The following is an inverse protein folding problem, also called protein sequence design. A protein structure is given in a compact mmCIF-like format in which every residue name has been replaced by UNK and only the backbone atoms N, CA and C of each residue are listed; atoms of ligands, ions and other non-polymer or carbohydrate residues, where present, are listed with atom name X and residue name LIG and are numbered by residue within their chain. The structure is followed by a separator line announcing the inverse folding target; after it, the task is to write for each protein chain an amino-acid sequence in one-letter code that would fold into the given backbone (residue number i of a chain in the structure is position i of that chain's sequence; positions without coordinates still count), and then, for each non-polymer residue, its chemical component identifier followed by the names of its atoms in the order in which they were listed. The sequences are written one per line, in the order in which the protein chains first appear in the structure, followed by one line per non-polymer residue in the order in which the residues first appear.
data_IF_723133586818
#
_entry.id   IF_723133586818
#
_cell.length_a   1.000
_cell.length_b   1.000
_cell.length_c   1.000
_cell.angle_alpha   90.00
_cell.angle_beta   90.00
_cell.angle_gamma   90.00
#
_symmetry.space_group_name_H-M   'P 1'
#
loop_
_entity.id
_entity.type
_entity.pdbx_description
1 polymer ?
#
# COMPACT_ATOMS: atom_id res chain seq x y z
N UNK A 1 9.97 -28.28 -31.04
CA UNK A 1 10.55 -27.19 -29.48
C UNK A 1 11.30 -26.08 -29.70
N UNK A 2 12.16 -25.82 -30.50
CA UNK A 2 13.16 -24.28 -30.17
C UNK A 2 11.89 -23.06 -29.97
N UNK A 3 11.07 -23.02 -30.71
CA UNK A 3 9.86 -21.78 -30.59
C UNK A 3 9.26 -21.32 -28.91
N UNK A 4 8.96 -22.36 -28.89
CA UNK A 4 8.06 -22.04 -27.17
C UNK A 4 9.15 -21.82 -26.24
N UNK A 5 10.51 -21.67 -26.10
CA UNK A 5 11.51 -21.08 -24.90
C UNK A 5 12.07 -19.57 -25.75
N UNK A 6 11.44 -19.36 -27.02
CA UNK A 6 11.82 -18.05 -27.37
C UNK A 6 10.91 -16.92 -26.98
N UNK A 7 9.78 -17.46 -26.94
CA UNK A 7 8.47 -16.48 -26.22
C UNK A 7 8.51 -16.00 -24.52
N UNK A 8 8.86 -17.49 -24.14
CA UNK A 8 9.61 -17.05 -22.92
C UNK A 8 10.59 -16.31 -22.16
N UNK A 9 11.18 -15.77 -23.28
CA UNK A 9 12.98 -15.02 -23.29
C UNK A 9 12.02 -13.75 -23.51
N UNK A 10 11.47 -13.29 -24.09
CA UNK A 10 10.73 -12.60 -24.60
C UNK A 10 9.66 -11.60 -23.99
N UNK A 11 8.92 -12.28 -22.91
CA UNK A 11 8.45 -12.38 -21.55
C UNK A 11 8.97 -11.67 -20.52
N UNK A 12 10.02 -12.63 -20.17
CA UNK A 12 11.26 -12.26 -19.40
C UNK A 12 12.00 -10.73 -19.56
N UNK A 13 12.09 -10.76 -20.84
CA UNK A 13 13.39 -9.55 -21.23
C UNK A 13 12.48 -8.25 -21.31
N UNK A 14 11.20 -8.29 -21.25
CA UNK A 14 10.29 -7.21 -21.49
C UNK A 14 9.68 -6.63 -19.84
N UNK A 15 9.93 -7.78 -19.03
CA UNK A 15 10.23 -7.36 -17.52
C UNK A 15 11.31 -7.04 -16.84
N UNK A 16 12.52 -6.63 -17.69
CA UNK A 16 13.48 -6.94 -17.27
C UNK A 16 13.93 -5.28 -17.74
N UNK A 17 13.64 -4.55 -18.52
CA UNK A 17 13.58 -3.55 -19.22
C UNK A 17 13.39 -2.22 -18.61
N UNK A 18 11.70 -2.46 -17.53
CA UNK A 18 11.54 -1.14 -17.03
C UNK A 18 12.21 -0.95 -16.05
N UNK A 19 13.61 -0.99 -15.45
CA UNK A 19 14.12 -0.08 -14.52
C UNK A 19 14.18 1.67 -14.29
N UNK A 20 13.72 2.22 -15.19
CA UNK A 20 13.36 3.59 -15.31
C UNK A 20 11.89 3.54 -16.04
N UNK A 21 11.32 4.72 -15.27
CA UNK A 21 9.32 4.82 -15.57
C UNK A 21 9.46 5.02 -17.12
N UNK A 22 9.22 4.60 -18.22
CA UNK A 22 9.20 5.07 -19.58
C UNK A 22 7.90 6.28 -19.11
N UNK A 23 7.99 7.55 -20.57
CA UNK A 23 6.77 8.02 -19.91
C UNK A 23 5.52 7.86 -20.45
N UNK A 24 5.26 6.67 -20.46
CA UNK A 24 4.05 5.59 -20.64
C UNK A 24 3.61 5.43 -19.00
N UNK A 25 4.61 5.26 -18.37
CA UNK A 25 3.88 4.87 -16.93
C UNK A 25 3.87 5.88 -16.03
N UNK A 26 4.22 6.88 -16.66
CA UNK A 26 3.83 8.54 -15.47
C UNK A 26 2.29 8.71 -15.75
N UNK A 27 2.19 9.09 -17.37
CA UNK A 27 0.64 9.45 -17.82
C UNK A 27 -0.21 8.11 -17.45
N UNK A 28 0.39 6.83 -17.04
CA UNK A 28 -0.75 5.71 -16.53
C UNK A 28 -0.76 6.19 -15.20
N UNK A 29 0.34 6.48 -14.59
CA UNK A 29 0.03 6.08 -12.77
C UNK A 29 -1.05 7.86 -12.78
N UNK A 30 -0.77 9.00 -13.34
CA UNK A 30 -1.85 10.33 -13.29
C UNK A 30 -3.00 9.73 -13.24
N UNK A 31 -3.49 9.40 -14.70
CA UNK A 31 -4.63 8.66 -15.19
C UNK A 31 -5.50 7.82 -14.30
N UNK A 32 -4.84 6.48 -13.95
CA UNK A 32 -5.05 5.75 -12.40
C UNK A 32 -5.68 6.35 -11.33
N UNK A 33 -5.02 7.05 -10.95
CA UNK A 33 -4.86 8.01 -9.63
C UNK A 33 -5.99 8.81 -9.78
N UNK A 34 -6.06 9.88 -10.73
CA UNK A 34 -7.45 10.58 -10.95
C UNK A 34 -8.70 9.49 -10.87
N UNK A 35 -8.42 8.34 -11.63
CA UNK A 35 -9.84 7.56 -11.34
C UNK A 35 -10.37 7.05 -10.08
N UNK A 36 -9.05 6.71 -9.30
CA UNK A 36 -9.49 6.30 -7.91
C UNK A 36 -9.54 7.84 -7.02
N UNK A 37 -9.69 9.01 -7.04
CA UNK A 37 -9.97 9.64 -6.69
C UNK A 37 -11.84 9.91 -6.83
N UNK A 38 -11.67 10.11 -8.27
CA UNK A 38 -13.53 10.50 -8.87
C UNK A 38 -13.95 9.11 -8.19
N UNK A 39 -13.30 7.89 -8.24
CA UNK A 39 -14.31 7.05 -7.48
C UNK A 39 -14.53 7.04 -5.70
N UNK A 40 -13.55 7.79 -5.24
CA UNK A 40 -13.82 8.32 -3.96
C UNK A 40 -14.99 9.32 -3.44
N UNK A 41 -14.57 10.07 -4.46
CA UNK A 41 -15.86 10.93 -4.51
C UNK A 41 -16.75 10.85 -4.64
N UNK A 42 -17.27 9.85 -5.37
CA UNK A 42 -18.86 8.67 -5.54
C UNK A 42 -19.28 8.31 -4.54
N UNK A 43 -17.73 7.70 -3.75
CA UNK A 43 -18.36 6.88 -2.31
C UNK A 43 -19.18 8.07 -1.02
N UNK A 44 -18.02 9.25 -1.37
CA UNK A 44 -18.71 9.74 -0.59
C UNK A 44 -19.60 10.91 -0.59
N UNK A 45 -19.90 11.16 -1.49
CA UNK A 45 -21.10 11.87 -2.52
C UNK A 45 -22.53 11.17 -2.11
N UNK A 46 -22.34 9.56 -2.14
CA UNK A 46 -23.71 8.55 -1.72
C UNK A 46 -23.63 8.78 -0.05
N UNK A 47 -22.88 8.96 0.34
CA UNK A 47 -22.97 9.23 2.35
C UNK A 47 -23.32 10.69 3.06
N UNK A 48 -23.03 11.67 1.71
CA UNK A 48 -23.70 12.92 2.31
C UNK A 48 -23.00 13.55 3.43
N UNK A 49 -21.43 12.95 3.66
CA UNK A 49 -21.12 13.21 5.07
C UNK A 49 -19.61 14.02 4.35
N UNK A 50 -18.89 15.06 4.87
CA UNK A 50 -18.05 15.79 4.70
C UNK A 50 -17.85 16.35 3.56
N UNK A 51 -17.67 17.48 2.97
CA UNK A 51 -17.13 18.24 1.71
C UNK A 51 -15.37 17.24 1.64
N UNK A 52 -15.52 16.83 0.89
CA UNK A 52 -13.67 15.90 0.42
C UNK A 52 -13.27 17.11 -0.45
N UNK A 53 -12.66 17.69 0.31
CA UNK A 53 -11.82 19.29 -0.22
C UNK A 53 -10.13 18.19 -0.99
N UNK A 54 -10.62 18.19 -2.02
CA UNK A 54 -9.19 17.63 -2.58
C UNK A 54 -8.74 18.46 -4.04
N UNK A 55 -8.70 19.59 -3.67
CA UNK A 55 -8.34 20.39 -4.79
C UNK A 55 -7.43 19.47 -6.33
N UNK A 56 -6.93 18.55 -6.13
CA UNK A 56 -6.56 18.20 -7.02
C UNK A 56 -7.54 17.99 -8.67
N UNK A 57 -7.14 18.81 -9.80
CA UNK A 57 -8.40 18.60 -10.86
C UNK A 57 -7.25 17.43 -11.99
N UNK A 58 -7.82 17.49 -13.03
CA UNK A 58 -7.70 16.89 -14.15
C UNK A 58 -6.97 17.25 -14.51
N UNK A 59 -5.99 16.52 -15.06
CA UNK A 59 -4.39 17.03 -15.84
C UNK A 59 -3.72 17.66 -14.47
N UNK A 60 -3.86 17.30 -13.33
CA UNK A 60 -2.49 17.47 -12.46
C UNK A 60 -1.68 16.44 -12.28
N UNK A 61 -0.35 17.33 -11.79
CA UNK A 61 0.83 16.08 -11.85
C UNK A 61 1.81 15.56 -10.46
N UNK A 62 0.00 14.22 -10.08
CA UNK A 62 0.13 13.51 -8.94
C UNK A 62 1.54 13.30 -8.96
N UNK A 63 2.67 12.61 -10.25
CA UNK A 63 3.62 11.89 -9.78
C UNK A 63 4.74 13.15 -9.28
N UNK A 64 4.95 14.53 -9.66
CA UNK A 64 5.53 15.20 -9.15
C UNK A 64 5.07 15.54 -7.99
N UNK A 65 4.06 15.46 -7.25
CA UNK A 65 3.51 16.04 -6.27
C UNK A 65 4.06 14.81 -4.85
N UNK A 66 3.72 13.56 -5.41
CA UNK A 66 4.32 12.49 -4.55
C UNK A 66 5.78 12.95 -4.44
N UNK A 67 6.67 13.36 -5.34
CA UNK A 67 8.02 13.63 -4.63
C UNK A 67 8.63 14.68 -3.99
N UNK A 68 7.54 16.15 -4.72
CA UNK A 68 7.61 16.72 -3.38
C UNK A 68 7.65 16.51 -1.89
N UNK A 69 6.45 15.97 -1.64
CA UNK A 69 6.24 15.28 -0.18
C UNK A 69 7.02 13.98 0.40
N UNK A 70 7.80 13.15 -0.50
CA UNK A 70 8.59 12.25 -0.40
C UNK A 70 10.07 13.45 0.37
N UNK A 71 10.41 14.15 -0.54
CA UNK A 71 11.44 14.81 -0.14
C UNK A 71 11.14 15.83 0.87
N UNK A 72 10.03 16.33 1.38
CA UNK A 72 9.48 17.30 2.78
C UNK A 72 9.59 16.05 3.93
N UNK A 73 9.13 14.87 3.25
CA UNK A 73 9.26 13.79 4.65
C UNK A 73 10.44 13.29 5.19
N UNK A 74 11.34 13.61 3.94
CA UNK A 74 12.68 13.40 4.28
C UNK A 74 13.37 13.88 4.57
N UNK A 75 13.31 15.59 4.66
CA UNK A 75 14.05 16.53 4.79
C UNK A 75 13.10 16.50 6.75
N UNK A 76 12.35 16.60 6.83
CA UNK A 76 11.76 16.64 8.13
C UNK A 76 11.88 15.54 9.40
N UNK A 77 12.02 13.87 8.57
CA UNK A 77 12.93 13.35 9.03
C UNK A 77 14.37 13.52 9.62
N UNK A 78 14.83 14.42 8.81
CA UNK A 78 16.28 14.19 8.99
C UNK A 78 16.74 15.17 10.10
N UNK A 79 16.02 16.28 10.09
CA UNK A 79 16.00 17.26 10.68
C UNK A 79 15.35 17.29 12.45
N UNK A 80 14.40 16.07 12.54
CA UNK A 80 14.21 15.65 13.83
C UNK A 80 15.11 15.00 14.87
N UNK A 81 15.66 13.84 13.85
CA UNK A 81 16.35 13.25 13.97
C UNK A 81 17.78 12.76 14.40
N UNK A 82 18.23 14.42 14.16
CA UNK A 82 19.94 14.52 14.33
C UNK A 82 20.66 13.65 13.23
N UNK A 83 20.21 12.98 12.32
CA UNK A 83 21.49 13.12 11.26
C UNK A 83 21.62 13.55 10.16
N UNK A 84 22.73 14.46 10.85
CA UNK A 84 23.36 15.59 9.67
C UNK A 84 24.22 15.29 8.52
N UNK A 85 25.06 14.16 8.37
CA UNK A 85 25.78 13.17 7.55
C UNK A 85 25.08 12.57 6.54
N UNK A 86 24.60 11.43 7.02
CA UNK A 86 23.92 10.22 6.17
C UNK A 86 23.23 10.44 4.56
N UNK A 87 23.18 10.26 3.56
CA UNK A 87 22.88 10.12 2.55
C UNK A 87 21.43 10.17 2.54
N UNK A 88 20.67 11.87 2.64
CA UNK A 88 19.32 11.35 3.16
C UNK A 88 18.12 11.19 2.47
N UNK A 89 18.13 10.77 1.28
CA UNK A 89 16.99 10.67 0.10
C UNK A 89 15.97 9.36 0.41
N UNK A 90 16.60 8.44 1.03
CA UNK A 90 16.26 7.26 0.79
C UNK A 90 15.09 5.93 1.54
N UNK A 91 14.79 6.63 2.72
CA UNK A 91 14.16 6.16 3.91
C UNK A 91 12.58 5.75 3.85
N UNK A 92 12.01 6.55 3.17
CA UNK A 92 10.58 6.89 2.68
C UNK A 92 10.37 6.32 1.67
N UNK A 93 9.38 5.69 1.90
CA UNK A 93 8.43 5.29 0.62
C UNK A 93 6.88 5.23 0.43
N UNK A 94 6.53 6.08 -0.80
CA UNK A 94 4.95 5.72 -0.60
C UNK A 94 4.51 4.15 -1.98
N UNK A 95 3.57 3.68 -1.73
CA UNK A 95 2.87 2.54 -2.41
C UNK A 95 2.07 3.04 -2.96
N UNK A 96 1.46 2.77 -4.00
CA UNK A 96 -0.51 3.23 -3.99
C UNK A 96 -0.62 1.43 -4.71
N UNK A 97 -2.33 1.32 -5.01
CA UNK A 97 -2.66 0.44 -5.46
C UNK A 97 -3.60 0.40 -6.29
N UNK A 98 -4.03 0.19 -7.62
CA UNK A 98 -4.69 0.51 -8.32
C UNK A 98 -5.83 -1.17 -8.97
N UNK A 99 -6.79 -0.95 -8.45
CA UNK A 99 -7.59 -2.56 -8.90
C UNK A 99 -9.33 -1.89 -9.52
N UNK A 100 -9.06 -2.78 -11.01
CA UNK A 100 -9.68 -2.95 -12.14
C UNK A 100 -10.18 -4.41 -11.85
N UNK A 101 -11.25 -4.73 -12.93
CA UNK A 101 -11.84 -6.03 -12.90
C UNK A 101 -11.06 -6.89 -12.75
N UNK A 102 -10.00 -6.94 -13.71
CA UNK A 102 -8.88 -8.40 -13.45
C UNK A 102 -7.64 -8.17 -13.36
N UNK A 103 -7.01 -6.80 -13.22
CA UNK A 103 -5.49 -6.23 -12.94
C UNK A 103 -5.63 -5.47 -11.83
N UNK A 104 -4.73 -5.86 -11.05
CA UNK A 104 -3.65 -5.35 -10.10
C UNK A 104 -2.68 -4.70 -10.61
N UNK A 105 -2.58 -3.36 -10.29
CA UNK A 105 -1.60 -2.55 -10.28
C UNK A 105 -0.50 -1.89 -9.41
N UNK A 106 0.49 -1.51 -9.30
CA UNK A 106 1.32 -1.45 -8.24
C UNK A 106 1.98 -0.15 -8.39
N UNK A 107 2.30 0.81 -7.65
CA UNK A 107 3.37 2.17 -8.12
C UNK A 107 4.10 2.00 -6.52
N UNK A 108 5.43 1.90 -6.57
CA UNK A 108 6.13 2.25 -4.97
C UNK A 108 7.22 3.54 -5.66
N UNK A 109 6.89 4.76 -5.28
CA UNK A 109 7.71 5.76 -5.02
C UNK A 109 8.30 5.75 -3.95
N UNK A 110 9.83 5.78 -4.25
CA UNK A 110 11.10 5.96 -3.23
C UNK A 110 11.95 7.01 -4.11
N UNK A 111 12.18 8.06 -3.14
CA UNK A 111 13.24 9.41 -3.83
C UNK A 111 13.00 9.97 -4.83
N UNK A 112 13.76 9.41 -5.93
CA UNK A 112 13.43 9.69 -7.23
C UNK A 112 13.12 8.68 -8.38
N UNK A 113 12.53 7.36 -7.64
CA UNK A 113 12.64 5.98 -8.27
C UNK A 113 10.86 5.86 -8.71
N UNK A 114 10.69 5.23 -9.31
CA UNK A 114 9.35 4.74 -9.13
C UNK A 114 9.44 3.30 -9.47
N UNK A 115 8.77 1.78 -8.49
CA UNK A 115 8.95 0.91 -9.14
C UNK A 115 7.53 0.37 -9.57
N UNK A 116 7.23 -0.68 -10.63
CA UNK A 116 5.90 -0.56 -10.73
C UNK A 116 5.91 -2.17 -11.44
N UNK A 117 4.72 -2.92 -11.06
CA UNK A 117 4.39 -3.59 -11.42
C UNK A 117 2.74 -4.12 -11.36
N UNK A 118 2.48 -4.97 -12.41
CA UNK A 118 1.09 -5.22 -12.93
C UNK A 118 0.87 -6.60 -13.26
N UNK A 119 0.22 -7.25 -12.31
CA UNK A 119 -0.56 -8.83 -12.52
C UNK A 119 -2.38 -8.33 -13.07
N UNK A 120 -2.02 -9.94 -13.62
CA UNK A 120 -3.81 -10.22 -13.56
C UNK A 120 -4.48 -10.76 -12.71
N UNK A 121 -4.25 -9.90 -11.70
CA UNK A 121 -5.38 -10.68 -11.01
C UNK A 121 -6.55 -9.71 -10.20
N UNK A 122 -7.88 -10.54 -10.39
CA UNK A 122 -8.61 -9.86 -10.42
C UNK A 122 -9.03 -9.72 -8.33
N UNK A 123 -10.45 -8.51 -8.87
CA UNK A 123 -10.84 -8.55 -7.32
C UNK A 123 -11.41 -9.43 -6.90
N UNK A 124 -11.91 -11.05 -7.40
CA UNK A 124 -12.48 -11.66 -6.95
C UNK A 124 -11.25 -12.06 -6.17
N UNK A 125 -9.85 -13.00 -6.71
CA UNK A 125 -8.45 -13.08 -6.43
C UNK A 125 -8.59 -12.66 -5.12
N UNK A 126 -8.01 -11.28 -4.99
CA UNK A 126 -7.73 -10.65 -3.96
C UNK A 126 -8.71 -10.80 -2.80
N UNK A 127 -10.24 -10.55 -3.13
CA UNK A 127 -11.50 -10.73 -1.79
C UNK A 127 -10.64 -12.24 -1.23
N UNK A 128 -10.51 -13.52 -2.23
CA UNK A 128 -10.22 -14.52 -1.86
C UNK A 128 -8.73 -14.45 -0.86
N UNK A 129 -8.07 -13.92 -1.21
CA UNK A 129 -6.56 -14.13 -0.94
C UNK A 129 -6.63 -13.50 0.48
N UNK A 130 -7.47 -12.38 0.54
CA UNK A 130 -7.58 -11.90 2.17
C UNK A 130 -8.49 -12.56 2.83
N UNK A 131 -9.37 -13.06 2.80
CA UNK A 131 -10.22 -13.99 3.18
C UNK A 131 -9.43 -15.32 3.87
N UNK A 132 -8.25 -15.87 2.64
CA UNK A 132 -7.46 -17.31 3.31
C UNK A 132 -6.92 -16.74 4.05
N UNK A 133 -6.23 -15.62 4.03
CA UNK A 133 -5.44 -15.03 5.14
C UNK A 133 -5.92 -14.86 6.51
N UNK A 134 -7.17 -14.18 6.29
CA UNK A 134 -7.99 -13.73 7.47
C UNK A 134 -8.00 -15.04 8.52
N UNK A 135 -8.45 -15.95 8.15
CA UNK A 135 -9.08 -17.65 8.09
C UNK A 135 -7.56 -18.55 8.23
N UNK A 136 -6.63 -18.21 7.72
CA UNK A 136 -5.39 -19.00 8.33
C UNK A 136 -5.30 -18.66 9.33
N UNK A 137 -5.16 -17.16 9.66
CA UNK A 137 -4.79 -16.16 10.89
C UNK A 137 -5.54 -16.68 12.08
N UNK A 138 -6.97 -17.42 12.14
CA UNK A 138 -8.14 -17.82 12.51
C UNK A 138 -8.48 -16.13 13.30
N UNK A 139 -8.67 -15.32 12.86
CA UNK A 139 -9.16 -14.09 12.83
C UNK A 139 -10.94 -13.66 13.53
N UNK A 140 -11.46 -14.60 12.76
CA UNK A 140 -12.97 -14.56 13.26
C UNK A 140 -13.23 -15.37 14.24
N UNK A 141 -12.50 -16.62 14.18
CA UNK A 141 -12.53 -16.96 15.25
C UNK A 141 -12.18 -16.32 16.99
N UNK A 142 -11.21 -15.91 16.87
CA UNK A 142 -10.31 -15.24 17.74
C UNK A 142 -11.61 -13.94 18.29
N UNK A 143 -11.92 -13.11 17.06
CA UNK A 143 -13.59 -12.26 17.51
C UNK A 143 -14.24 -12.77 17.93
N UNK A 144 -14.53 -13.91 17.44
CA UNK A 144 -15.93 -14.32 17.93
C UNK A 144 -15.89 -15.09 19.15
N UNK A 145 -14.47 -15.29 19.82
CA UNK A 145 -14.32 -16.15 21.07
C UNK A 145 -14.50 -14.45 22.08
N UNK A 146 -14.14 -13.36 21.71
CA UNK A 146 -14.29 -11.75 22.16
C UNK A 146 -15.46 -11.66 22.19
N UNK A 147 -16.20 -12.11 21.37
CA UNK A 147 -17.77 -11.77 21.45
C UNK A 147 -18.97 -12.18 22.85
N UNK A 148 -19.37 -11.35 22.86
CA UNK A 148 -20.80 -11.77 24.34
C UNK A 148 -21.27 -13.03 23.47
N UNK A 149 -21.49 -13.95 24.52
CA UNK A 149 -22.06 -15.49 24.49
C UNK A 149 -23.89 -14.94 24.54
N UNK A 150 -24.30 -15.31 23.24
CA UNK A 150 -25.89 -15.77 23.36
C UNK A 150 -25.78 -16.92 24.12
N UNK A 151 -26.72 -16.87 25.28
CA UNK A 151 -26.77 -18.18 26.03
C UNK A 151 -28.24 -18.94 25.48
N UNK A 152 -27.54 -19.90 24.65
CA UNK A 152 -28.17 -20.74 24.11
C UNK A 152 -27.45 -21.61 22.90
N UNK A 153 -27.92 -22.85 23.29
CA UNK A 153 -26.87 -23.91 22.33
C UNK A 153 -26.81 -23.75 20.20
N UNK A 154 -26.25 -22.82 20.08
CA UNK A 154 -25.86 -23.22 18.67
C UNK A 154 -24.33 -23.72 18.51
N UNK A 155 -24.73 -25.10 17.32
CA UNK A 155 -23.10 -25.78 17.25
C UNK A 155 -22.71 -24.70 16.16
N UNK A 156 -21.21 -23.64 16.80
CA UNK A 156 -20.91 -23.11 15.53
C UNK A 156 -20.19 -24.13 14.57
N UNK A 157 -20.52 -24.46 13.72
CA UNK A 157 -19.87 -24.95 12.38
C UNK A 157 -18.50 -24.28 12.02
N UNK A 158 -17.32 -24.57 12.36
CA UNK A 158 -16.54 -23.98 12.20
C UNK A 158 -15.51 -24.45 11.11
N UNK A 159 -15.64 -24.21 10.29
CA UNK A 159 -15.20 -24.18 8.47
C UNK A 159 -13.66 -23.92 8.69
N UNK A 160 -12.87 -24.80 8.97
CA UNK A 160 -11.40 -25.21 9.44
C UNK A 160 -10.84 -25.22 8.04
N UNK A 161 -10.58 -24.40 7.21
CA UNK A 161 -9.76 -24.01 6.17
C UNK A 161 -8.55 -24.42 6.31
N UNK A 162 -7.82 -25.98 5.61
CA UNK A 162 -6.33 -26.07 6.20
C UNK A 162 -5.50 -25.60 5.27
N UNK A 163 -5.66 -24.37 5.28
CA UNK A 163 -4.42 -23.66 4.33
C UNK A 163 -3.58 -23.03 5.90
N UNK A 164 -2.19 -23.22 5.68
CA UNK A 164 -1.13 -23.06 7.56
C UNK A 164 -0.65 -21.22 6.71
N UNK A 165 -0.78 -20.58 8.05
CA UNK A 165 -0.53 -19.42 8.06
C UNK A 165 1.29 -18.95 7.29
N UNK A 166 2.05 -19.63 6.95
CA UNK A 166 2.86 -19.32 6.55
C UNK A 166 2.37 -19.73 4.77
N UNK A 167 1.59 -20.08 4.59
CA UNK A 167 1.27 -20.35 3.06
C UNK A 167 0.51 -19.09 2.50
N UNK A 168 -0.29 -18.86 3.57
CA UNK A 168 -1.21 -17.85 3.38
C UNK A 168 -0.62 -16.20 3.09
N UNK A 169 0.37 -16.25 4.12
CA UNK A 169 1.36 -14.85 4.62
C UNK A 169 2.39 -15.20 3.32
N UNK A 170 2.79 -16.26 2.42
CA UNK A 170 3.22 -16.24 1.71
C UNK A 170 2.57 -15.51 0.19
N UNK A 171 1.48 -16.56 0.09
CA UNK A 171 0.29 -15.90 -0.75
C UNK A 171 0.09 -14.37 -0.95
N UNK A 172 -0.11 -14.10 -0.18
CA UNK A 172 -0.67 -12.34 -0.06
C UNK A 172 0.54 -11.64 -0.25
N UNK A 173 1.75 -11.87 0.65
CA UNK A 173 3.44 -11.44 0.09
C UNK A 173 3.36 -10.66 -1.13
N UNK A 174 3.43 -12.23 -2.08
CA UNK A 174 3.70 -12.65 -3.76
C UNK A 174 2.67 -11.89 -4.30
N UNK A 175 1.21 -11.90 -4.15
CA UNK A 175 0.37 -10.57 -4.62
C UNK A 175 0.53 -9.11 -4.53
N UNK A 176 0.69 -8.74 -3.12
CA UNK A 176 0.49 -7.16 -2.82
C UNK A 176 1.98 -7.21 -2.72
N UNK A 177 2.82 -7.36 -2.63
CA UNK A 177 4.47 -7.35 -3.07
C UNK A 177 5.75 -8.56 -3.81
N UNK A 178 4.81 -8.18 -4.90
CA UNK A 178 6.15 -8.96 -6.10
C UNK A 178 7.63 -8.52 -5.87
N UNK A 179 8.15 -9.20 -6.50
CA UNK A 179 9.54 -8.91 -6.81
C UNK A 179 9.82 -8.12 -6.50
N UNK A 180 9.23 -7.33 -7.85
CA UNK A 180 9.40 -5.45 -8.19
C UNK A 180 9.38 -5.05 -7.67
N UNK A 181 8.78 -4.89 -6.41
CA UNK A 181 8.26 -3.88 -5.14
C UNK A 181 8.96 -4.45 -4.21
N UNK A 182 9.74 -5.30 -3.69
CA UNK A 182 10.38 -5.49 -2.88
C UNK A 182 11.59 -5.31 -3.44
N UNK A 183 12.49 -5.36 -4.24
CA UNK A 183 13.54 -4.18 -4.81
C UNK A 183 13.33 -2.76 -4.45
N UNK A 184 12.97 -2.01 -4.20
CA UNK A 184 12.25 -0.91 -3.85
C UNK A 184 12.12 -0.29 -2.18
N UNK A 185 11.82 -1.53 -1.84
CA UNK A 185 11.21 -1.61 -0.54
C UNK A 185 12.76 -1.89 0.62
N UNK A 186 14.00 -2.02 0.17
CA UNK A 186 15.52 -2.26 0.91
C UNK A 186 15.75 -1.03 1.63
N UNK A 187 15.65 -1.01 2.61
CA UNK A 187 16.28 0.11 3.76
C UNK A 187 15.55 1.14 3.93
N UNK A 188 14.63 1.10 3.59
CA UNK A 188 13.23 1.83 3.88
C UNK A 188 13.22 2.20 5.22
N UNK A 189 12.90 2.99 6.18
CA UNK A 189 12.63 3.04 7.47
C UNK A 189 11.07 2.96 7.39
N UNK A 190 10.34 3.61 6.65
CA UNK A 190 9.18 4.34 6.73
C UNK A 190 8.53 4.06 5.47
N UNK A 191 6.70 3.15 5.17
CA UNK A 191 6.08 3.12 4.07
C UNK A 191 4.79 3.33 4.45
N UNK A 192 4.30 4.40 3.00
CA UNK A 192 2.79 4.93 3.41
C UNK A 192 2.39 4.52 2.72
N UNK A 193 1.13 3.46 2.91
CA UNK A 193 0.42 2.53 2.09
C UNK A 193 -0.86 3.18 1.74
N UNK A 194 -1.06 3.86 -0.13
CA UNK A 194 -2.65 4.16 -0.52
C UNK A 194 -3.39 3.09 -0.95
N UNK A 195 -4.14 2.29 -0.21
CA UNK A 195 -4.83 0.62 -0.38
C UNK A 195 -5.93 1.64 -1.38
N UNK A 196 -6.64 0.57 -2.41
CA UNK A 196 -7.61 0.13 -3.24
C UNK A 196 -8.76 -1.19 -2.58
N UNK A 197 -9.62 -0.62 -2.92
CA UNK A 197 -10.01 -2.08 -2.56
C UNK A 197 -10.31 -2.17 -1.39
N UNK A 198 -10.17 -4.08 -1.26
CA UNK A 198 -10.16 -4.62 0.18
C UNK A 198 -8.43 -4.39 0.50
N UNK A 199 -7.94 -3.56 0.04
CA UNK A 199 -5.73 -4.21 0.16
C UNK A 199 -6.26 -3.50 1.86
N UNK A 200 -6.48 -2.13 2.26
CA UNK A 200 -6.60 -1.44 3.77
C UNK A 200 -6.67 -2.69 4.53
N UNK A 201 -7.78 -4.11 4.26
CA UNK A 201 -7.95 -5.08 5.24
C UNK A 201 -6.62 -6.11 5.63
N UNK A 202 -5.74 -5.75 4.39
CA UNK A 202 -4.58 -6.94 4.78
C UNK A 202 -3.65 -6.54 5.59
N UNK A 203 -2.96 -7.56 7.14
CA UNK A 203 -2.24 -7.43 7.64
C UNK A 203 -0.84 -6.95 7.40
N UNK A 204 -0.22 -5.78 6.27
CA UNK A 204 1.03 -5.35 6.05
C UNK A 204 1.68 -5.99 6.70
N UNK A 205 1.70 -5.48 8.23
CA UNK A 205 3.07 -6.07 9.30
C UNK A 205 3.66 -7.04 9.20
N UNK A 206 2.66 -8.67 9.06
CA UNK A 206 2.96 -9.64 8.77
C UNK A 206 3.80 -10.01 7.60
N UNK A 207 3.51 -9.84 6.19
CA UNK A 207 4.04 -9.72 5.02
C UNK A 207 5.52 -10.09 5.23
N UNK A 208 6.09 -10.81 4.34
CA UNK A 208 7.46 -11.64 4.30
C UNK A 208 8.12 -11.02 3.04
N UNK A 209 8.48 -9.80 2.71
CA UNK A 209 9.14 -9.58 1.78
C UNK A 209 10.00 -9.74 1.23
N UNK A 210 10.64 -9.97 2.66
CA UNK A 210 12.45 -10.30 2.45
C UNK A 210 12.48 -11.61 2.60
N UNK A 211 14.06 -12.21 1.72
CA UNK A 211 14.51 -13.30 1.32
C UNK A 211 14.59 -14.35 2.76
N UNK A 212 15.12 -13.78 3.91
CA UNK A 212 15.01 -13.92 5.38
C UNK A 212 14.10 -14.74 5.91
N UNK A 213 12.83 -14.45 5.51
CA UNK A 213 11.47 -14.76 6.06
C UNK A 213 11.02 -14.03 7.06
N UNK A 214 12.25 -12.80 7.03
CA UNK A 214 11.97 -11.53 8.31
C UNK A 214 9.90 -10.68 8.05
N UNK A 215 9.05 -10.42 9.15
CA UNK A 215 8.36 -9.47 8.85
C UNK A 215 8.77 -8.13 8.32
N UNK A 216 7.58 -7.05 7.60
CA UNK A 216 7.86 -6.54 6.66
C UNK A 216 7.77 -5.37 8.46
N UNK A 217 6.94 -5.18 9.55
CA UNK A 217 7.39 -4.36 10.76
C UNK A 217 8.70 -4.65 10.81
N UNK A 218 9.86 -5.69 11.08
CA UNK A 218 11.15 -5.85 11.97
C UNK A 218 12.07 -5.02 11.46
N UNK A 219 11.73 -4.54 9.67
CA UNK A 219 12.56 -3.45 9.01
C UNK A 219 11.97 -2.20 8.85
N UNK A 220 10.72 -1.75 8.91
CA UNK A 220 10.26 -0.81 8.86
C UNK A 220 8.83 -0.31 9.59
N UNK A 221 8.67 0.88 9.66
CA UNK A 221 7.17 1.21 10.35
C UNK A 221 6.43 1.33 9.13
N UNK A 222 5.11 1.45 9.13
CA UNK A 222 3.29 1.22 7.94
C UNK A 222 2.66 2.20 8.40
N UNK A 223 2.44 3.00 7.54
CA UNK A 223 1.17 3.64 7.40
C UNK A 223 0.01 3.55 6.62
N UNK A 224 -0.96 4.20 7.16
CA UNK A 224 -2.08 4.08 5.99
C UNK A 224 -2.28 5.48 5.63
N UNK A 225 -2.48 5.47 3.93
CA UNK A 225 -2.94 7.21 3.80
C UNK A 225 -4.06 6.93 2.89
N UNK A 226 -5.60 7.03 3.16
CA UNK A 226 -6.62 7.14 2.05
C UNK A 226 -6.23 7.53 0.59
N UNK A 227 -5.90 8.71 0.54
CA UNK A 227 -5.19 9.54 -0.71
C UNK A 227 -3.98 10.48 -0.58
N UNK A 228 -3.96 10.75 -1.51
CA UNK A 228 -2.53 11.76 -1.35
C UNK A 228 -2.77 13.29 -1.09
N UNK A 229 -4.27 13.61 -1.11
CA UNK A 229 -4.58 14.41 -0.55
C UNK A 229 -5.02 14.89 0.90
N UNK A 230 -4.85 13.59 1.77
CA UNK A 230 -4.74 13.73 3.01
C UNK A 230 -3.06 13.71 3.59
N UNK A 231 -2.12 13.47 2.44
CA UNK A 231 -0.65 13.49 2.98
C UNK A 231 -0.79 15.84 2.56
N UNK A 232 -1.14 15.95 2.37
CA UNK A 232 -0.47 17.34 1.85
C UNK A 232 -1.63 18.24 2.99
N UNK A 233 -2.69 18.05 3.43
CA UNK A 233 -3.32 18.72 4.88
C UNK A 233 -2.53 18.26 5.94
N UNK A 234 -2.14 17.46 6.61
CA UNK A 234 -1.23 17.26 7.64
C UNK A 234 -0.59 18.50 7.53
N UNK A 235 0.02 18.63 6.63
CA UNK A 235 1.10 19.68 6.34
C UNK A 235 0.25 21.45 6.73
N UNK A 236 -0.57 22.00 6.27
CA UNK A 236 -1.74 22.90 6.08
C UNK A 236 -1.58 23.22 7.57
N UNK A 237 -2.15 22.48 8.59
CA UNK A 237 -2.62 22.11 9.55
C UNK A 237 -0.99 22.30 10.50
N UNK A 238 -0.18 22.22 10.29
CA UNK A 238 1.06 22.37 11.67
C UNK A 238 1.54 23.79 11.06
N UNK A 239 1.64 24.26 10.14
CA UNK A 239 1.67 25.70 9.59
C UNK A 239 0.91 26.50 10.39
N UNK A 240 -0.70 26.21 10.46
CA UNK A 240 -2.03 26.66 10.95
C UNK A 240 -2.01 26.76 12.71
N UNK A 241 -0.74 25.85 13.24
CA UNK A 241 -0.90 25.04 14.57
C UNK A 241 0.94 26.04 15.32
N UNK A 242 0.83 26.41 14.61
CA UNK A 242 2.53 26.78 15.07
C UNK A 242 2.75 27.91 16.51
N UNK A 243 1.32 28.15 16.18
CA UNK A 243 1.59 29.51 17.66
C UNK A 243 1.03 28.58 18.98
N UNK A 244 0.56 27.36 19.22
CA UNK A 244 0.32 26.64 20.34
C UNK A 244 0.24 24.99 20.43
N UNK A 245 1.12 24.48 21.92
CA UNK A 245 1.70 23.19 22.02
C UNK A 245 1.32 22.05 21.09
N UNK A 246 2.20 21.48 20.32
CA UNK A 246 2.28 20.23 19.44
C UNK A 246 1.91 19.16 20.81
N UNK A 247 0.73 18.05 20.27
CA UNK A 247 -0.09 17.55 21.30
C UNK A 247 -1.07 16.59 20.51
N UNK A 248 -0.75 15.99 19.40
CA UNK A 248 -2.05 15.27 18.26
C UNK A 248 -0.88 14.30 17.81
N UNK A 249 0.20 14.03 17.51
CA UNK A 249 0.36 13.34 16.67
C UNK A 249 0.70 11.77 18.00
N UNK A 250 0.20 11.30 18.62
CA UNK A 250 0.61 10.27 19.13
C UNK A 250 -0.74 9.02 19.16
N UNK A 251 -1.79 9.25 18.44
CA UNK A 251 -3.00 8.64 18.55
C UNK A 251 -3.55 7.97 17.36
N UNK A 252 -2.77 7.67 16.69
CA UNK A 252 -3.09 7.10 15.40
C UNK A 252 -2.26 5.78 14.52
N UNK A 253 -1.28 5.48 15.56
CA UNK A 253 -0.53 4.26 16.23
C UNK A 253 -0.52 3.59 17.16
N UNK A 254 -1.42 2.94 17.35
CA UNK A 254 -2.25 1.90 17.81
C UNK A 254 -2.96 0.88 17.43
#
# INVERSE_FOLDING_TARGET
MKKVLLLSFLHAFRCYCSAQGDSDDINSFNRYYEKSIDKLRELVAVKRSVDFDCNYYKGYDYKSEIFKLLRKFENDFADNAGYKNEKRSDHTAIIFYSVEADTLRIWLFRSNKIYYHLSLTSKKQLAAAELQLRQALRVDELRAARSPYLRGGETRNTVITKVSPDSAISAATDVLLPQQIRKGLRRLHHLIIIPEYNIGQFPFSILKPYKEGSFLIDSMSVSFAPHLCNLAMVDDEKERFSGEETVFMQNVLL
#
